data_IF_119430340423
#
_entry.id   IF_119430340423
#
_cell.length_a   1.000
_cell.length_b   1.000
_cell.length_c   1.000
_cell.angle_alpha   90.00
_cell.angle_beta   90.00
_cell.angle_gamma   90.00
#
_symmetry.space_group_name_H-M   'P 1'
#
loop_
_entity.id
_entity.type
_entity.pdbx_description
1 polymer ?
#
# COMPACT_ATOMS: atom_id res chain seq x y z
N UNK A 1 4.78 9.18 36.55
CA UNK A 1 5.20 10.58 35.99
C UNK A 1 6.85 10.04 35.69
N UNK A 2 6.60 10.02 34.22
CA UNK A 2 8.09 9.63 32.98
C UNK A 2 7.49 9.62 32.12
N UNK A 3 6.68 10.20 31.43
CA UNK A 3 6.21 11.04 30.16
C UNK A 3 6.62 11.85 29.66
N UNK A 4 6.77 13.53 30.61
CA UNK A 4 6.50 14.89 30.10
C UNK A 4 7.70 15.37 29.75
N UNK A 5 9.07 14.52 30.47
CA UNK A 5 10.30 15.20 29.87
C UNK A 5 10.88 14.75 28.66
N UNK A 6 10.22 14.66 27.88
CA UNK A 6 10.79 14.15 26.37
C UNK A 6 10.52 15.05 25.40
N UNK A 7 9.25 15.35 25.50
CA UNK A 7 8.34 16.20 24.28
C UNK A 7 9.23 18.00 24.70
N UNK A 8 9.24 18.51 25.23
CA UNK A 8 9.77 19.98 25.83
C UNK A 8 11.31 19.58 25.45
N UNK A 9 12.31 18.76 25.64
CA UNK A 9 13.81 18.67 25.44
C UNK A 9 13.64 18.42 23.85
N UNK A 10 12.88 18.02 23.16
CA UNK A 10 12.83 18.38 21.78
C UNK A 10 12.47 19.68 20.57
N UNK A 11 11.64 20.30 21.41
CA UNK A 11 11.23 21.45 21.25
C UNK A 11 12.37 22.75 21.97
N UNK A 12 12.66 22.40 22.62
CA UNK A 12 13.89 23.69 23.08
C UNK A 12 15.22 23.02 21.95
N UNK A 13 15.51 21.91 21.52
CA UNK A 13 16.39 21.97 20.58
C UNK A 13 16.06 22.24 18.97
N UNK A 14 14.82 22.63 18.82
CA UNK A 14 14.86 22.99 17.61
C UNK A 14 14.62 24.63 17.60
N UNK A 15 14.36 25.44 18.83
CA UNK A 15 14.54 26.46 18.72
C UNK A 15 15.96 27.13 19.01
N UNK A 16 17.23 26.83 18.79
CA UNK A 16 18.51 26.50 19.01
C UNK A 16 19.42 26.32 17.93
N UNK A 17 18.59 25.78 16.67
CA UNK A 17 19.33 25.56 15.68
C UNK A 17 18.22 26.56 14.49
N UNK A 18 17.78 27.48 14.61
CA UNK A 18 17.58 28.77 14.11
C UNK A 18 17.70 28.90 12.85
N UNK A 19 17.80 27.84 11.53
CA UNK A 19 18.11 27.44 9.72
C UNK A 19 17.04 27.07 9.83
N UNK A 20 16.01 28.13 8.82
CA UNK A 20 15.11 27.56 7.87
C UNK A 20 15.32 26.96 6.83
N UNK A 21 14.08 25.72 6.20
CA UNK A 21 14.02 25.27 5.34
C UNK A 21 14.93 25.89 3.69
N UNK A 22 14.44 27.34 3.44
CA UNK A 22 15.11 27.68 2.70
C UNK A 22 16.52 28.08 2.94
N UNK A 23 17.81 27.89 3.78
CA UNK A 23 18.90 27.90 3.91
C UNK A 23 19.24 27.01 3.54
N UNK A 24 18.69 26.10 3.78
CA UNK A 24 19.81 24.64 3.30
C UNK A 24 19.81 24.41 1.92
N UNK A 25 18.70 25.01 1.24
CA UNK A 25 18.88 25.32 -0.37
C UNK A 25 20.01 25.49 -1.19
N UNK A 26 20.27 27.16 -0.22
CA UNK A 26 21.14 28.13 -0.64
C UNK A 26 22.81 27.61 -0.48
N UNK A 27 23.22 26.78 0.11
CA UNK A 27 24.06 26.10 1.07
C UNK A 27 24.95 25.14 0.03
N UNK A 28 24.33 24.51 -0.89
CA UNK A 28 24.82 23.19 -1.80
C UNK A 28 24.96 23.97 -3.37
N UNK A 29 24.52 25.57 -3.62
CA UNK A 29 24.82 25.73 -4.96
C UNK A 29 26.53 26.57 -5.28
N UNK A 30 27.41 26.58 -4.61
CA UNK A 30 28.62 27.59 -4.09
C UNK A 30 29.76 26.64 -3.76
N UNK A 31 30.05 25.63 -4.63
CA UNK A 31 31.50 25.27 -4.52
C UNK A 31 32.25 24.29 -5.93
N UNK A 32 32.25 25.65 -6.45
CA UNK A 32 34.02 25.39 -7.22
C UNK A 32 33.68 24.71 -8.22
N UNK A 33 33.51 25.29 -9.53
CA UNK A 33 33.77 25.04 -10.85
C UNK A 33 35.67 25.76 -10.95
N UNK A 34 36.10 25.27 -10.85
CA UNK A 34 37.78 25.52 -11.42
C UNK A 34 38.36 24.53 -12.22
N UNK A 35 38.50 24.73 -13.20
CA UNK A 35 39.28 24.98 -14.71
C UNK A 35 40.15 23.95 -14.40
N UNK A 36 39.88 23.05 -15.97
CA UNK A 36 41.20 22.22 -16.38
C UNK A 36 40.97 22.76 -17.78
N UNK A 37 40.76 23.74 -18.59
CA UNK A 37 41.05 23.32 -19.86
C UNK A 37 42.92 22.97 -20.71
N UNK A 38 42.47 22.25 -21.57
CA UNK A 38 43.91 21.95 -22.44
C UNK A 38 43.80 21.11 -22.81
N UNK A 39 44.33 20.04 -23.95
CA UNK A 39 44.21 20.91 -25.05
C UNK A 39 43.89 19.95 -26.40
N UNK A 40 43.46 20.41 -27.16
CA UNK A 40 43.27 19.85 -28.81
C UNK A 40 44.58 19.58 -29.35
N UNK A 41 44.77 18.92 -30.16
CA UNK A 41 45.42 18.85 -31.26
C UNK A 41 46.49 18.80 -31.79
N UNK A 42 46.53 18.11 -32.55
CA UNK A 42 47.23 17.75 -34.06
C UNK A 42 48.05 17.00 -34.28
N UNK A 43 48.34 16.28 -34.98
CA UNK A 43 48.75 15.80 -36.31
C UNK A 43 50.18 15.66 -36.51
N UNK A 44 50.72 14.43 -37.69
CA UNK A 44 51.53 14.35 -37.75
C UNK A 44 52.28 13.34 -37.54
N UNK A 45 52.14 12.22 -38.70
CA UNK A 45 53.10 10.97 -39.39
C UNK A 45 54.92 10.90 -39.06
N UNK A 46 55.02 9.91 -38.83
CA UNK A 46 56.40 9.33 -39.63
C UNK A 46 57.30 8.05 -38.83
N UNK A 47 57.23 7.39 -39.16
CA UNK A 47 58.54 6.67 -39.70
C UNK A 47 58.96 5.58 -38.34
N UNK A 48 58.24 4.43 -38.31
CA UNK A 48 59.64 3.42 -39.02
C UNK A 48 60.09 3.31 -37.12
N UNK A 49 60.50 1.61 -37.23
CA UNK A 49 61.59 0.43 -36.36
C UNK A 49 62.16 0.74 -35.17
N UNK A 50 61.86 -1.25 -34.76
CA UNK A 50 62.59 -1.46 -33.84
C UNK A 50 61.69 -2.39 -32.58
N UNK A 51 62.00 -3.96 -32.49
CA UNK A 51 61.79 -4.83 -32.04
C UNK A 51 62.34 -4.78 -30.15
N UNK A 52 60.94 -5.85 -30.26
CA UNK A 52 61.41 -6.68 -28.80
C UNK A 52 61.08 -6.38 -27.34
N UNK A 53 60.27 -7.20 -26.92
CA UNK A 53 60.33 -6.95 -25.51
C UNK A 53 59.06 -8.08 -24.87
N UNK A 54 59.10 -9.62 -24.45
CA UNK A 54 58.55 -10.42 -23.57
C UNK A 54 57.87 -9.47 -22.68
N UNK A 55 56.61 -9.63 -22.06
CA UNK A 55 56.09 -9.61 -20.47
C UNK A 55 54.86 -9.54 -20.35
N UNK A 56 54.53 -11.10 -20.49
CA UNK A 56 53.18 -11.51 -19.88
C UNK A 56 52.54 -10.40 -18.75
N UNK A 57 51.24 -9.74 -19.00
CA UNK A 57 50.31 -9.33 -17.97
C UNK A 57 49.01 -10.02 -17.97
N UNK A 58 49.17 -11.24 -17.34
CA UNK A 58 47.89 -11.94 -16.81
C UNK A 58 46.89 -10.31 -15.99
N UNK A 59 46.40 -9.75 -17.06
CA UNK A 59 45.17 -8.72 -16.90
C UNK A 59 43.71 -9.47 -16.07
N UNK A 60 43.11 -9.85 -15.29
CA UNK A 60 42.23 -10.67 -15.11
C UNK A 60 41.35 -9.44 -15.25
N UNK A 61 40.25 -9.95 -16.39
CA UNK A 61 39.33 -8.99 -16.89
C UNK A 61 38.17 -9.02 -16.02
N UNK A 62 37.74 -8.56 -14.57
CA UNK A 62 37.55 -8.76 -13.87
C UNK A 62 35.53 -7.56 -14.38
N UNK A 63 35.30 -8.32 -15.42
CA UNK A 63 33.80 -7.82 -15.74
C UNK A 63 32.62 -7.87 -14.47
N UNK A 64 32.85 -6.71 -13.88
CA UNK A 64 31.95 -6.21 -13.16
C UNK A 64 30.23 -6.49 -14.36
N UNK A 65 29.83 -7.68 -14.37
CA UNK A 65 28.50 -7.82 -14.69
C UNK A 65 27.68 -6.86 -14.24
N UNK A 66 27.40 -5.83 -14.34
CA UNK A 66 26.42 -5.35 -13.71
C UNK A 66 24.90 -5.48 -14.68
N UNK A 67 24.11 -6.82 -14.04
CA UNK A 67 22.85 -7.03 -15.05
C UNK A 67 22.37 -5.78 -15.71
N UNK A 68 22.39 -5.53 -16.81
CA UNK A 68 21.45 -4.58 -17.52
C UNK A 68 20.17 -4.92 -16.67
N UNK A 69 19.29 -3.67 -16.13
CA UNK A 69 18.23 -3.53 -15.41
C UNK A 69 17.02 -3.97 -16.63
N UNK A 70 17.19 -3.63 -18.29
CA UNK A 70 16.73 -4.63 -19.26
C UNK A 70 16.63 -6.17 -19.31
N UNK A 71 17.12 -7.17 -18.75
CA UNK A 71 17.11 -8.15 -18.56
C UNK A 71 16.46 -8.70 -17.46
N UNK A 72 15.84 -7.72 -16.46
CA UNK A 72 15.24 -8.09 -14.97
C UNK A 72 13.44 -8.54 -15.30
N UNK A 73 12.95 -9.64 -15.11
CA UNK A 73 11.90 -9.59 -14.93
C UNK A 73 10.94 -9.58 -13.92
N UNK A 74 10.29 -9.38 -13.18
CA UNK A 74 9.87 -9.28 -11.79
C UNK A 74 7.85 -9.44 -12.18
N UNK A 75 7.62 -9.99 -10.96
CA UNK A 75 5.83 -10.45 -11.43
C UNK A 75 4.94 -9.81 -9.56
N UNK A 76 4.08 -9.42 -9.95
CA UNK A 76 3.05 -8.96 -8.93
C UNK A 76 1.71 -9.84 -9.55
N UNK A 77 1.32 -10.10 -7.97
CA UNK A 77 0.32 -11.19 -7.82
C UNK A 77 -0.75 -10.61 -6.87
N UNK A 78 -1.86 -9.75 -7.59
CA UNK A 78 -2.39 -9.57 -6.22
C UNK A 78 -3.72 -10.70 -6.16
N UNK A 79 -4.91 -10.67 -5.09
CA UNK A 79 -5.73 -11.69 -4.93
C UNK A 79 -6.55 -11.37 -5.56
N UNK A 80 -6.92 -10.10 -6.50
CA UNK A 80 -7.52 -9.69 -7.59
C UNK A 80 -7.48 -9.13 -8.05
N UNK A 81 -8.46 -8.21 -9.13
CA UNK A 81 -8.00 -7.22 -9.92
C UNK A 81 -9.25 -5.89 -10.35
N UNK A 82 -8.33 -4.94 -10.69
CA UNK A 82 -8.92 -3.55 -10.47
C UNK A 82 -10.46 -3.42 -11.23
N UNK A 83 -10.89 -4.45 -11.99
CA UNK A 83 -12.11 -4.49 -12.78
C UNK A 83 -12.85 -4.73 -11.01
N UNK A 84 -13.11 -6.24 -10.35
CA UNK A 84 -13.48 -6.05 -9.58
C UNK A 84 -13.38 -5.24 -7.80
N UNK A 85 -12.10 -4.59 -7.84
CA UNK A 85 -12.02 -3.78 -6.51
C UNK A 85 -11.15 -2.52 -7.47
N UNK A 86 -11.52 -1.37 -7.28
CA UNK A 86 -10.71 -0.30 -7.43
C UNK A 86 -9.19 -0.12 -6.51
N UNK A 87 -8.94 -0.39 -5.55
CA UNK A 87 -7.54 -0.95 -4.77
C UNK A 87 -6.90 -1.25 -5.78
N UNK A 88 -6.74 -2.08 -6.30
CA UNK A 88 -6.15 -3.24 -7.32
C UNK A 88 -5.40 -2.64 -8.42
N UNK A 89 -6.31 -1.29 -9.46
CA UNK A 89 -5.94 -0.42 -9.97
C UNK A 89 -5.09 0.70 -9.90
N UNK A 90 -5.32 1.13 -8.59
CA UNK A 90 -3.92 1.74 -8.10
C UNK A 90 -2.99 1.74 -8.09
N UNK A 91 -3.01 0.53 -7.06
CA UNK A 91 -1.87 -0.70 -7.20
C UNK A 91 -0.72 -0.79 -8.11
N UNK A 92 -1.57 -1.16 -9.31
CA UNK A 92 -1.35 -1.96 -10.74
C UNK A 92 -0.57 -0.45 -10.82
N UNK A 93 -1.10 0.57 -11.06
CA UNK A 93 -0.62 2.27 -11.23
C UNK A 93 0.98 2.28 -11.04
N UNK A 94 0.83 2.09 -9.20
CA UNK A 94 2.02 1.87 -8.47
C UNK A 94 3.65 1.27 -9.30
N UNK A 95 2.45 -0.31 -9.39
CA UNK A 95 3.68 -1.16 -10.03
C UNK A 95 4.37 -1.00 -11.28
N UNK A 96 3.20 -0.28 -12.14
CA UNK A 96 3.72 0.07 -13.38
C UNK A 96 4.62 1.43 -13.37
N UNK A 97 4.43 2.41 -12.36
CA UNK A 97 5.47 3.37 -12.71
C UNK A 97 6.96 3.23 -12.08
N UNK A 98 6.93 2.36 -11.18
CA UNK A 98 7.87 1.70 -10.42
C UNK A 98 8.68 0.80 -11.75
N UNK A 99 8.62 -0.01 -12.73
CA UNK A 99 9.08 -0.94 -13.18
C UNK A 99 9.29 -0.25 -14.49
N UNK A 100 8.63 1.00 -15.11
CA UNK A 100 8.79 1.85 -15.93
C UNK A 100 10.00 2.48 -15.35
N UNK A 101 9.97 3.17 -14.32
CA UNK A 101 10.98 3.77 -14.33
C UNK A 101 12.32 3.14 -13.53
N UNK A 102 12.62 1.99 -13.37
CA UNK A 102 13.58 1.32 -13.25
C UNK A 102 14.27 0.59 -14.76
N UNK A 103 13.95 0.50 -15.59
CA UNK A 103 13.72 -0.22 -16.90
C UNK A 103 13.50 -1.62 -16.88
N UNK A 104 12.85 -2.58 -15.96
CA UNK A 104 12.51 -3.87 -15.85
C UNK A 104 11.43 -4.22 -16.61
N UNK A 105 11.38 -5.57 -16.84
CA UNK A 105 9.98 -6.38 -17.13
C UNK A 105 9.52 -6.85 -16.13
N UNK A 106 8.61 -5.74 -15.73
CA UNK A 106 7.42 -5.53 -14.57
C UNK A 106 5.59 -6.47 -15.33
N UNK A 107 5.19 -7.14 -14.76
CA UNK A 107 4.04 -7.97 -15.22
C UNK A 107 3.00 -7.72 -13.85
N UNK A 108 1.91 -7.61 -14.13
CA UNK A 108 0.88 -7.46 -13.23
C UNK A 108 -0.07 -8.78 -13.51
N UNK A 109 -0.18 -9.85 -12.60
CA UNK A 109 -1.16 -11.04 -13.20
C UNK A 109 -1.87 -11.74 -11.78
N UNK A 110 -2.87 -10.61 -11.93
CA UNK A 110 -4.01 -11.23 -10.52
C UNK A 110 -5.28 -12.30 -11.43
N UNK A 111 -6.20 -13.30 -10.59
CA UNK A 111 -7.48 -13.44 -10.43
C UNK A 111 -8.22 -12.39 -11.16
N UNK A 112 -9.68 -12.41 -12.05
CA UNK A 112 -10.32 -11.38 -12.18
C UNK A 112 -11.65 -10.94 -10.90
N UNK A 113 -11.44 -12.18 -9.98
CA UNK A 113 -12.09 -11.69 -8.76
C UNK A 113 -11.96 -12.79 -7.44
N UNK A 114 -11.66 -12.46 -6.57
CA UNK A 114 -11.08 -13.06 -5.06
C UNK A 114 -11.76 -14.24 -5.35
N UNK A 115 -9.78 -14.89 -5.86
CA UNK A 115 -10.04 -16.47 -5.85
C UNK A 115 -8.40 -17.30 -5.38
N UNK A 116 -8.56 -17.16 -4.47
CA UNK A 116 -6.84 -17.72 -3.76
C UNK A 116 -6.17 -18.81 -4.53
N UNK A 117 -7.44 -20.51 -5.12
CA UNK A 117 -6.47 -21.19 -6.00
C UNK A 117 -6.21 -20.55 -7.26
N UNK A 118 -6.73 -19.80 -8.27
CA UNK A 118 -6.31 -18.99 -9.25
C UNK A 118 -5.01 -18.29 -9.12
N UNK A 119 -5.18 -17.87 -7.96
CA UNK A 119 -3.99 -16.95 -7.83
C UNK A 119 -2.60 -18.38 -7.04
N UNK A 120 -2.77 -19.39 -6.93
CA UNK A 120 -1.57 -20.01 -6.96
C UNK A 120 -1.35 -20.68 -8.00
N UNK A 121 -2.42 -20.90 -9.04
CA UNK A 121 -1.96 -20.94 -10.21
C UNK A 121 -1.35 -20.18 -11.23
N UNK A 122 -1.80 -18.76 -10.66
CA UNK A 122 -0.65 -17.54 -11.43
C UNK A 122 0.75 -17.29 -10.55
N UNK A 123 1.06 -17.73 -9.39
CA UNK A 123 2.03 -18.07 -8.71
C UNK A 123 2.82 -19.32 -9.72
N UNK A 124 2.63 -20.38 -9.74
CA UNK A 124 3.15 -21.80 -9.87
C UNK A 124 3.89 -21.27 -11.54
N UNK A 125 2.35 -20.46 -12.40
CA UNK A 125 2.90 -19.90 -13.77
C UNK A 125 4.65 -18.87 -13.90
N UNK A 126 4.15 -18.03 -12.97
CA UNK A 126 5.53 -17.05 -12.80
C UNK A 126 6.19 -17.90 -12.39
N UNK A 127 6.88 -18.81 -11.30
CA UNK A 127 7.71 -19.39 -11.11
C UNK A 127 8.68 -19.92 -12.26
N UNK A 128 7.61 -21.32 -13.38
CA UNK A 128 7.76 -21.47 -14.06
C UNK A 128 8.55 -20.54 -15.80
N UNK A 129 7.93 -19.30 -15.56
CA UNK A 129 8.65 -18.84 -16.57
C UNK A 129 9.99 -17.83 -16.12
N UNK A 130 10.38 -18.31 -15.26
CA UNK A 130 11.86 -18.18 -15.12
C UNK A 130 11.95 -16.75 -14.54
N UNK A 131 10.99 -15.94 -13.35
CA UNK A 131 11.43 -14.41 -13.29
C UNK A 131 12.01 -14.52 -12.26
N UNK A 132 12.89 -13.29 -11.87
CA UNK A 132 13.67 -12.92 -11.05
C UNK A 132 13.13 -12.51 -9.70
N UNK A 133 12.10 -12.34 -9.77
CA UNK A 133 11.57 -11.71 -8.01
C UNK A 133 9.98 -11.81 -8.37
N UNK A 134 9.12 -11.72 -7.04
CA UNK A 134 7.70 -12.14 -7.24
C UNK A 134 7.44 -10.96 -6.15
N UNK A 135 6.44 -10.53 -6.24
CA UNK A 135 5.13 -9.71 -5.02
C UNK A 135 4.15 -10.45 -5.16
N UNK A 136 3.66 -10.52 -3.79
CA UNK A 136 2.25 -11.17 -3.90
C UNK A 136 2.02 -11.00 -2.69
N UNK A 137 0.09 -10.74 -2.78
CA UNK A 137 -0.53 -10.54 -1.74
C UNK A 137 -1.14 -11.94 -1.35
N UNK A 138 -0.69 -12.70 0.09
CA UNK A 138 -0.75 -13.86 0.55
C UNK A 138 -2.19 -14.08 1.30
N UNK A 139 -3.73 -13.89 0.09
CA UNK A 139 -4.64 -14.20 0.45
C UNK A 139 -4.83 -15.44 1.27
N UNK A 140 -4.35 -16.26 1.33
CA UNK A 140 -4.37 -18.20 2.04
C UNK A 140 -3.15 -18.84 2.19
N UNK A 141 -2.70 -18.39 3.27
CA UNK A 141 -0.98 -19.10 3.92
C UNK A 141 -0.56 -20.47 3.23
N UNK A 142 -1.73 -21.18 4.12
CA UNK A 142 -2.02 -22.66 3.84
C UNK A 142 -2.22 -23.32 2.01
N UNK A 143 -2.58 -22.21 1.12
CA UNK A 143 -2.89 -23.11 0.50
C UNK A 143 -1.40 -22.50 -0.74
N UNK A 144 -0.58 -21.04 -0.17
CA UNK A 144 0.63 -20.28 -0.45
C UNK A 144 1.66 -20.89 -0.02
N UNK A 145 1.69 -22.34 0.85
CA UNK A 145 3.14 -22.84 1.65
C UNK A 145 3.72 -23.86 0.88
N UNK A 146 3.19 -24.46 -0.39
CA UNK A 146 3.93 -25.15 -1.67
C UNK A 146 4.43 -24.24 -2.30
N UNK A 147 3.52 -23.27 -2.30
CA UNK A 147 4.50 -22.67 -3.90
C UNK A 147 5.08 -21.64 -3.99
N UNK A 148 5.99 -20.99 -2.38
CA UNK A 148 6.47 -19.83 -1.95
C UNK A 148 7.70 -20.95 -1.63
N UNK A 149 6.74 -21.95 -0.86
CA UNK A 149 8.14 -22.76 -0.56
C UNK A 149 9.61 -22.89 -1.79
N UNK A 150 8.70 -23.69 -3.06
CA UNK A 150 9.12 -23.73 -4.43
C UNK A 150 9.91 -22.50 -4.87
N UNK A 151 9.08 -21.26 -4.91
CA UNK A 151 10.12 -19.94 -5.31
C UNK A 151 11.25 -20.06 -4.62
N UNK A 152 11.45 -20.17 -3.37
CA UNK A 152 12.70 -19.96 -2.15
C UNK A 152 13.27 -21.19 -2.48
N UNK A 153 13.13 -22.68 -2.97
CA UNK A 153 14.11 -23.62 -3.47
C UNK A 153 14.63 -22.73 -4.71
N UNK A 154 13.97 -22.27 -5.65
CA UNK A 154 14.43 -21.75 -6.81
C UNK A 154 15.30 -20.57 -6.57
N UNK A 155 15.72 -20.13 -5.41
CA UNK A 155 16.01 -18.60 -5.22
C UNK A 155 15.54 -17.87 -5.80
N UNK A 156 14.41 -17.55 -5.95
CA UNK A 156 13.36 -16.70 -6.29
C UNK A 156 12.66 -15.75 -5.37
N UNK A 157 13.10 -14.26 -4.83
CA UNK A 157 13.20 -13.79 -3.98
C UNK A 157 11.90 -13.22 -3.76
N UNK A 158 10.88 -13.52 -2.66
CA UNK A 158 8.87 -12.91 -2.44
C UNK A 158 9.26 -12.25 -1.73
N UNK A 159 8.32 -10.96 -1.91
CA UNK A 159 7.91 -10.10 -1.10
C UNK A 159 6.58 -10.08 -0.83
N UNK A 160 5.71 -10.08 0.17
CA UNK A 160 4.70 -9.95 0.57
C UNK A 160 4.34 -8.26 0.56
N UNK A 161 3.25 -8.50 0.03
CA UNK A 161 2.62 -6.78 -0.45
C UNK A 161 1.00 -6.97 0.08
N UNK A 162 0.22 -6.15 0.39
CA UNK A 162 -0.88 -5.55 1.31
C UNK A 162 -1.35 -6.90 2.40
N UNK A 163 -1.23 -8.18 1.75
CA UNK A 163 -1.76 -9.25 2.99
C UNK A 163 -0.58 -9.85 3.26
N UNK A 164 0.40 -9.76 4.57
CA UNK A 164 1.08 -10.92 4.57
C UNK A 164 0.60 -12.14 4.93
N UNK A 165 1.24 -13.19 5.89
CA UNK A 165 0.64 -14.31 6.40
C UNK A 165 -0.19 -14.07 7.58
N UNK A 166 -0.82 -15.10 7.73
CA UNK A 166 -1.60 -14.84 9.15
C UNK A 166 -0.70 -16.03 10.21
N UNK A 167 -1.29 -15.83 11.51
CA UNK A 167 -1.34 -17.29 12.40
C UNK A 167 0.53 -17.67 12.73
N UNK A 168 0.71 -18.46 12.84
CA UNK A 168 1.55 -19.21 13.17
C UNK A 168 2.72 -19.84 12.55
N UNK A 169 2.30 -19.76 11.14
CA UNK A 169 3.18 -20.08 10.04
C UNK A 169 4.30 -19.41 9.10
N UNK A 170 5.47 -19.66 9.22
CA UNK A 170 6.36 -18.53 8.36
C UNK A 170 6.95 -18.56 7.25
N UNK A 171 6.09 -18.42 6.14
CA UNK A 171 5.87 -18.42 4.03
C UNK A 171 7.27 -17.70 4.13
N UNK A 172 8.33 -18.60 3.49
CA UNK A 172 9.33 -17.97 2.90
C UNK A 172 9.26 -16.78 2.33
N UNK A 173 9.08 -15.23 2.64
CA UNK A 173 8.92 -14.19 2.22
C UNK A 173 10.39 -13.30 2.76
N UNK A 174 10.60 -12.25 1.65
CA UNK A 174 11.77 -11.50 2.05
C UNK A 174 11.37 -10.38 3.06
N UNK A 175 10.45 -10.04 3.10
CA UNK A 175 9.67 -8.46 3.46
C UNK A 175 7.83 -8.30 3.57
N UNK A 176 7.79 -7.22 3.93
CA UNK A 176 6.06 -7.26 4.00
C UNK A 176 6.31 -5.69 3.22
N UNK A 177 5.44 -5.05 2.48
CA UNK A 177 4.78 -3.59 2.14
C UNK A 177 3.12 -3.77 2.69
N UNK A 178 2.80 -2.70 3.13
CA UNK A 178 1.48 -2.93 3.76
C UNK A 178 1.11 -2.27 5.06
N UNK A 179 -0.45 -2.65 5.64
CA UNK A 179 -0.30 -2.65 6.98
C UNK A 179 -1.08 -3.65 7.83
N UNK A 180 -0.85 -3.26 8.84
CA UNK A 180 -1.41 -3.83 10.03
C UNK A 180 -3.07 -3.80 10.17
N UNK A 181 -3.35 -4.72 9.65
CA UNK A 181 -5.25 -4.55 9.67
C UNK A 181 -6.23 -4.60 10.45
N UNK A 182 -5.44 -4.96 11.78
CA UNK A 182 -6.36 -4.82 13.12
C UNK A 182 -6.17 -3.27 13.32
N UNK A 183 -5.17 -2.77 13.41
CA UNK A 183 -4.53 -1.70 13.58
C UNK A 183 -5.46 -0.55 12.41
N UNK A 184 -5.62 -0.64 11.60
CA UNK A 184 -6.38 -0.04 10.43
C UNK A 184 -8.01 -0.27 10.97
N UNK A 185 -8.72 -1.21 11.41
CA UNK A 185 -9.79 -1.16 11.90
C UNK A 185 -9.73 -0.79 13.19
N UNK A 186 -8.97 -0.91 13.93
CA UNK A 186 -9.00 0.28 15.34
C UNK A 186 -9.12 1.38 14.69
N UNK A 187 -8.66 1.91 14.32
CA UNK A 187 -8.59 3.41 13.65
C UNK A 187 -9.75 3.73 13.14
N UNK A 188 -10.17 3.22 12.08
CA UNK A 188 -11.27 3.06 11.74
C UNK A 188 -12.74 3.53 12.94
N UNK A 189 -12.66 2.34 13.83
CA UNK A 189 -13.60 2.83 15.02
C UNK A 189 -13.31 3.84 15.84
N UNK A 190 -12.15 3.86 16.34
CA UNK A 190 -11.74 5.03 16.70
C UNK A 190 -11.91 6.59 16.13
N UNK A 191 -11.38 7.03 14.93
CA UNK A 191 -11.86 7.99 14.79
C UNK A 191 -13.19 8.10 14.13
N UNK A 192 -13.97 7.06 13.23
CA UNK A 192 -15.28 7.11 13.38
C UNK A 192 -16.10 7.93 14.72
N UNK A 193 -15.84 6.84 15.85
CA UNK A 193 -16.61 7.37 17.14
C UNK A 193 -16.08 9.08 17.18
N UNK A 194 -14.72 9.29 17.13
CA UNK A 194 -14.42 10.86 17.92
C UNK A 194 -15.08 11.43 16.74
N UNK A 195 -15.33 11.42 15.45
CA UNK A 195 -15.86 12.00 14.38
C UNK A 195 -17.59 12.15 14.57
N UNK A 196 -17.75 11.14 15.01
CA UNK A 196 -19.43 10.88 14.96
C UNK A 196 -20.18 11.88 16.35
N UNK A 197 -19.36 11.99 17.24
CA UNK A 197 -19.31 12.78 18.41
C UNK A 197 -19.21 14.48 18.33
N UNK A 198 -17.89 14.61 18.00
CA UNK A 198 -17.72 15.69 17.00
C UNK A 198 -19.32 16.34 16.24
N UNK A 199 -19.82 15.73 15.54
CA UNK A 199 -20.76 16.05 14.64
C UNK A 199 -22.24 16.11 15.70
N UNK A 200 -22.29 15.15 16.22
CA UNK A 200 -23.67 14.59 16.99
C UNK A 200 -23.46 15.54 18.62
N UNK A 201 -22.96 15.55 19.43
CA UNK A 201 -22.64 15.70 20.57
C UNK A 201 -22.45 14.14 21.65
N UNK A 202 -22.40 13.36 20.73
CA UNK A 202 -22.70 11.74 22.02
C UNK A 202 -21.97 10.50 20.80
N UNK A 203 -22.10 9.29 21.40
CA UNK A 203 -21.52 8.77 20.73
C UNK A 203 -22.37 7.75 19.93
N UNK A 204 -22.30 6.94 18.81
CA UNK A 204 -22.86 6.34 18.13
C UNK A 204 -23.41 5.00 19.01
N UNK A 205 -25.34 5.28 19.18
CA UNK A 205 -26.02 4.22 19.66
C UNK A 205 -25.97 2.60 19.11
N UNK A 206 -25.76 2.78 17.97
CA UNK A 206 -24.99 1.52 17.60
C UNK A 206 -24.22 1.29 16.26
N UNK A 207 -23.42 0.61 15.50
CA UNK A 207 -22.64 0.25 14.35
C UNK A 207 -22.66 -1.12 13.96
N UNK A 208 -22.53 -1.44 12.46
CA UNK A 208 -22.91 -2.11 11.88
C UNK A 208 -21.59 -2.04 10.64
N UNK A 209 -21.31 -3.21 10.30
CA UNK A 209 -19.82 -3.70 9.83
C UNK A 209 -20.33 -4.56 8.80
N UNK A 210 -20.63 -4.00 7.46
CA UNK A 210 -20.82 -4.83 6.16
C UNK A 210 -20.13 -5.74 5.40
N UNK A 211 -19.45 -6.77 5.28
CA UNK A 211 -18.87 -7.70 5.07
C UNK A 211 -18.90 -7.85 3.70
N UNK A 212 -18.37 -7.85 2.67
CA UNK A 212 -19.02 -7.96 1.45
C UNK A 212 -17.60 -8.67 0.44
N UNK A 213 -17.06 -9.77 1.56
CA UNK A 213 -16.03 -10.33 1.55
C UNK A 213 -15.56 -11.56 2.69
N UNK A 214 -16.60 -12.25 3.56
CA UNK A 214 -16.75 -12.56 4.71
C UNK A 214 -15.17 -13.84 4.76
N UNK A 215 -15.22 -14.49 3.53
CA UNK A 215 -13.58 -15.58 3.53
C UNK A 215 -12.40 -14.68 3.47
N UNK A 216 -12.41 -12.99 3.41
CA UNK A 216 -11.33 -12.29 3.16
C UNK A 216 -10.55 -12.29 4.51
N UNK A 217 -8.64 -13.09 4.98
CA UNK A 217 -8.65 -12.71 6.02
C UNK A 217 -8.27 -11.15 6.21
N UNK A 218 -7.98 -10.33 5.45
CA UNK A 218 -7.87 -9.10 5.85
C UNK A 218 -9.04 -8.24 6.13
N UNK A 219 -10.42 -8.48 5.58
CA UNK A 219 -11.32 -8.10 6.15
C UNK A 219 -11.99 -8.60 7.61
N UNK A 220 -12.17 -9.72 7.58
CA UNK A 220 -11.82 -10.28 9.59
C UNK A 220 -10.91 -9.27 10.28
N UNK A 221 -9.94 -9.10 10.10
CA UNK A 221 -9.00 -8.14 10.62
C UNK A 221 -8.89 -6.90 11.11
N UNK A 222 -9.80 -5.95 10.28
CA UNK A 222 -10.51 -4.83 10.10
C UNK A 222 -11.45 -5.18 10.92
N UNK A 223 -12.68 -6.37 10.88
CA UNK A 223 -13.82 -6.07 11.21
C UNK A 223 -13.89 -6.35 13.12
N UNK A 224 -12.51 -7.28 12.93
CA UNK A 224 -12.28 -7.63 14.52
C UNK A 224 -11.86 -6.45 15.49
N UNK A 225 -10.41 -6.00 14.79
CA UNK A 225 -10.10 -4.15 15.53
C UNK A 225 -11.22 -2.97 15.36
N UNK A 226 -12.49 -3.04 14.55
CA UNK A 226 -13.37 -2.65 14.36
C UNK A 226 -14.17 -2.94 16.17
N UNK A 227 -14.68 -4.22 15.91
CA UNK A 227 -15.38 -4.54 17.03
C UNK A 227 -14.85 -4.73 18.31
N UNK A 228 -13.59 -4.83 18.70
CA UNK A 228 -12.21 -4.69 19.75
C UNK A 228 -12.82 -3.04 20.31
N UNK A 229 -12.29 -2.23 19.22
CA UNK A 229 -13.08 -0.70 20.17
C UNK A 229 -14.17 -0.41 20.05
N UNK A 230 -15.52 -1.14 19.55
CA UNK A 230 -16.54 -0.73 19.90
C UNK A 230 -16.77 -1.22 21.08
N UNK A 231 -16.54 -2.98 21.36
CA UNK A 231 -16.76 -3.25 22.69
C UNK A 231 -16.43 -2.59 23.96
N UNK A 232 -15.10 -1.79 23.63
CA UNK A 232 -14.89 -0.99 24.92
C UNK A 232 -15.18 0.18 24.94
N UNK A 233 -15.76 0.59 23.97
CA UNK A 233 -16.42 1.71 24.05
C UNK A 233 -17.79 1.60 24.72
N UNK A 234 -18.77 0.20 24.42
CA UNK A 234 -19.82 -0.39 25.05
C UNK A 234 -20.73 0.22 23.82
N UNK A 235 -20.22 0.12 22.36
CA UNK A 235 -21.13 0.63 21.53
C UNK A 235 -21.57 -1.15 20.35
N UNK A 236 -22.68 -1.19 20.86
CA UNK A 236 -23.40 -2.66 20.56
C UNK A 236 -22.61 -2.49 18.50
N UNK A 237 -22.30 -3.75 18.38
CA UNK A 237 -21.73 -3.52 16.78
C UNK A 237 -21.90 -5.59 16.37
N UNK A 238 -22.63 -5.14 15.11
CA UNK A 238 -22.74 -6.31 14.11
C UNK A 238 -22.02 -6.29 12.89
N UNK A 239 -21.44 -7.60 12.56
CA UNK A 239 -20.70 -7.26 11.27
C UNK A 239 -22.21 -8.19 10.56
N UNK A 240 -22.15 -8.17 9.34
CA UNK A 240 -23.55 -8.40 8.15
C UNK A 240 -22.80 -8.94 6.93
N UNK A 241 -22.97 -10.06 6.27
CA UNK A 241 -22.35 -10.32 5.40
C UNK A 241 -23.34 -9.68 4.20
N UNK A 242 -22.38 -9.37 3.38
CA UNK A 242 -22.93 -8.76 2.05
C UNK A 242 -22.15 -9.36 0.82
N UNK A 243 -21.49 -8.90 -0.10
CA UNK A 243 -21.29 -9.46 -1.51
C UNK A 243 -20.44 -7.95 -1.69
N UNK A 244 -19.63 -8.12 -3.12
CA UNK A 244 -19.44 -7.14 -4.14
C UNK A 244 -20.09 -6.15 -4.76
N UNK A 245 -21.62 -6.99 -4.94
CA UNK A 245 -22.65 -6.47 -5.49
C UNK A 245 -23.36 -5.08 -5.00
N UNK A 246 -23.30 -4.50 -5.17
CA UNK A 246 -24.21 -2.93 -4.37
C UNK A 246 -25.24 -3.28 -4.04
N UNK A 247 -26.38 -3.92 -4.67
CA UNK A 247 -27.94 -3.89 -3.83
C UNK A 247 -28.27 -4.88 -3.14
N UNK A 248 -26.55 -5.63 -2.61
CA UNK A 248 -26.86 -6.93 -1.63
C UNK A 248 -26.94 -6.15 -0.22
N UNK A 249 -25.41 -5.41 -0.29
CA UNK A 249 -25.06 -4.20 0.56
C UNK A 249 -26.66 -2.82 0.85
N UNK A 250 -26.65 -2.60 0.08
CA UNK A 250 -28.33 -1.88 0.20
C UNK A 250 -29.02 -2.64 1.07
N UNK A 251 -29.23 -4.15 0.17
CA UNK A 251 -30.93 -4.59 1.08
C UNK A 251 -30.54 -4.46 2.36
N UNK A 252 -29.05 -5.73 2.40
CA UNK A 252 -28.53 -6.01 3.85
C UNK A 252 -28.95 -5.02 5.26
N UNK A 253 -28.58 -3.76 4.63
CA UNK A 253 -28.13 -2.22 5.86
C UNK A 253 -30.34 -2.07 5.75
N UNK A 254 -30.63 -2.21 4.75
CA UNK A 254 -31.96 -1.84 5.54
C UNK A 254 -32.95 -2.97 6.05
N UNK A 255 -32.32 -3.95 5.68
CA UNK A 255 -33.23 -5.10 6.44
C UNK A 255 -32.39 -5.26 7.96
N UNK A 256 -31.04 -4.48 8.19
CA UNK A 256 -30.81 -4.76 9.83
C UNK A 256 -31.05 -3.36 10.40
N UNK A 257 -31.38 -2.01 9.70
CA UNK A 257 -32.35 -0.64 10.27
C UNK A 257 -32.83 -1.51 10.65
N UNK A 258 -33.73 -1.74 9.62
CA UNK A 258 -35.58 -2.50 9.97
C UNK A 258 -35.53 -2.93 11.73
N UNK A 259 -34.76 -3.80 11.83
CA UNK A 259 -34.54 -4.93 12.95
C UNK A 259 -33.56 -4.07 14.38
N UNK A 260 -33.06 -2.86 13.76
CA UNK A 260 -32.01 -2.30 14.62
C UNK A 260 -32.19 -0.67 14.46
N UNK A 261 -33.29 -0.07 15.05
CA UNK A 261 -33.93 1.07 14.75
C UNK A 261 -32.54 2.48 15.25
N UNK A 262 -31.78 2.16 16.10
CA UNK A 262 -30.57 2.99 16.83
C UNK A 262 -29.67 2.87 15.88
N UNK A 263 -29.26 2.10 14.45
CA UNK A 263 -28.31 2.07 13.84
C UNK A 263 -28.06 3.23 13.19
N UNK A 264 -26.52 4.45 13.92
CA UNK A 264 -26.62 5.32 13.33
C UNK A 264 -25.03 5.48 12.74
N UNK A 265 -24.23 4.59 12.79
CA UNK A 265 -22.20 4.33 12.15
C UNK A 265 -22.77 3.08 11.55
N UNK A 266 -22.34 3.20 10.49
CA UNK A 266 -21.63 2.10 9.77
C UNK A 266 -20.43 2.05 9.41
N UNK A 267 -19.51 0.92 9.86
CA UNK A 267 -18.00 1.07 9.68
C UNK A 267 -17.91 0.30 8.30
N UNK A 268 -17.31 0.70 7.29
CA UNK A 268 -17.16 0.23 5.77
C UNK A 268 -15.58 -0.77 6.06
N UNK A 269 -15.68 -1.66 5.48
CA UNK A 269 -14.14 -2.56 5.36
C UNK A 269 -13.23 -1.96 3.57
N UNK A 270 -14.25 -1.25 3.25
CA UNK A 270 -13.09 -1.02 2.12
C UNK A 270 -14.73 -0.06 0.75
N UNK A 271 -14.41 0.53 -0.44
CA UNK A 271 -15.35 0.95 -1.18
C UNK A 271 -16.35 0.05 -1.51
N UNK A 272 -16.03 -0.77 -1.81
CA UNK A 272 -17.04 -1.99 -1.91
C UNK A 272 -17.82 -2.18 -1.12
N UNK A 273 -18.15 -1.59 0.09
CA UNK A 273 -19.20 -1.76 1.26
C UNK A 273 -19.63 -0.23 1.33
N UNK A 274 -18.34 0.59 1.21
CA UNK A 274 -19.09 2.05 1.74
C UNK A 274 -19.57 2.84 0.50
N UNK A 275 -19.30 2.44 -0.56
CA UNK A 275 -19.89 3.06 -1.48
C UNK A 275 -21.55 2.61 -1.84
N UNK A 276 -21.71 1.62 -1.84
CA UNK A 276 -23.28 1.11 -1.64
C UNK A 276 -24.12 1.96 -0.30
N UNK A 277 -23.54 1.76 1.18
CA UNK A 277 -23.82 2.57 2.30
C UNK A 277 -24.16 4.30 1.88
N UNK A 278 -23.26 4.83 1.16
CA UNK A 278 -23.77 6.06 0.95
C UNK A 278 -24.76 5.98 0.13
N UNK A 279 -25.27 5.35 -1.14
CA UNK A 279 -26.43 5.16 -2.24
C UNK A 279 -27.33 5.04 -0.89
N UNK A 280 -27.24 4.07 -0.01
CA UNK A 280 -28.57 3.75 0.90
C UNK A 280 -28.71 4.74 1.77
N UNK A 281 -27.44 5.80 1.99
CA UNK A 281 -28.15 6.85 3.03
C UNK A 281 -29.26 7.35 2.31
N UNK A 282 -28.42 8.31 1.02
CA UNK A 282 -29.07 8.70 0.16
C UNK A 282 -30.84 8.39 -0.48
N UNK A 283 -30.83 7.29 -0.79
CA UNK A 283 -32.10 6.68 -1.11
C UNK A 283 -33.06 6.73 0.47
N UNK A 284 -32.81 6.73 1.21
CA UNK A 284 -33.49 6.50 2.07
C UNK A 284 -33.91 7.98 3.24
N UNK A 285 -33.30 8.96 2.95
CA UNK A 285 -33.16 10.45 3.38
C UNK A 285 -32.64 10.05 4.45
N UNK A 286 -31.35 9.35 4.93
CA UNK A 286 -30.79 9.20 5.95
C UNK A 286 -29.70 10.06 6.55
N UNK A 287 -29.44 11.20 5.82
CA UNK A 287 -28.22 12.19 6.02
C UNK A 287 -28.85 12.69 7.39
N UNK A 288 -27.23 12.86 8.21
CA UNK A 288 -27.77 13.55 9.51
C UNK A 288 -28.55 12.38 10.57
N UNK A 289 -28.77 11.36 10.12
CA UNK A 289 -29.20 10.48 11.27
C UNK A 289 -28.25 9.07 10.88
N UNK A 290 -27.27 8.19 10.02
CA UNK A 290 -26.67 7.69 9.79
C UNK A 290 -25.44 8.58 8.91
N UNK A 291 -24.03 7.70 9.89
CA UNK A 291 -23.04 8.09 9.08
C UNK A 291 -22.07 7.23 8.65
N UNK A 292 -21.05 7.28 8.18
CA UNK A 292 -20.09 6.74 7.75
C UNK A 292 -18.51 6.27 8.78
N UNK A 293 -17.64 5.88 8.76
CA UNK A 293 -16.77 5.79 8.76
C UNK A 293 -15.92 4.53 7.61
N UNK A 294 -14.71 4.18 7.14
CA UNK A 294 -14.48 3.38 6.30
C UNK A 294 -12.93 3.08 5.78
N UNK A 295 -12.69 2.54 5.11
CA UNK A 295 -11.21 2.28 4.93
C UNK A 295 -11.53 2.49 2.87
N UNK A 296 -10.01 3.27 2.84
CA UNK A 296 -9.71 3.69 1.53
C UNK A 296 -10.74 4.86 0.77
N UNK A 297 -9.97 5.49 0.09
CA UNK A 297 -10.57 7.01 -0.52
C UNK A 297 -10.31 6.58 -2.02
N UNK A 298 -12.10 6.67 -2.40
CA UNK A 298 -12.14 7.36 -4.09
C UNK A 298 -12.52 8.71 -4.26
N UNK A 299 -13.18 8.60 -5.62
CA UNK A 299 -13.91 10.14 -5.73
C UNK A 299 -15.02 10.29 -5.30
N UNK A 300 -15.81 8.74 -4.89
CA UNK A 300 -17.22 8.92 -4.56
C UNK A 300 -17.21 9.13 -3.17
N UNK A 301 -16.06 8.49 -2.11
CA UNK A 301 -15.77 8.55 -0.82
C UNK A 301 -15.31 10.03 -0.37
N UNK A 302 -14.58 10.64 -0.99
CA UNK A 302 -14.02 11.70 -1.55
C UNK A 302 -15.75 12.65 -1.31
N UNK A 303 -16.47 12.81 -2.68
CA UNK A 303 -17.46 13.55 -2.05
C UNK A 303 -18.48 13.52 -1.23
N UNK A 304 -18.44 11.85 -0.80
CA UNK A 304 -19.52 11.73 0.45
C UNK A 304 -18.65 12.23 1.69
N UNK A 305 -17.06 12.82 2.09
CA UNK A 305 -16.72 13.23 3.20
C UNK A 305 -17.08 14.61 3.11
N UNK A 306 -17.30 15.30 1.66
CA UNK A 306 -17.16 16.80 1.07
C UNK A 306 -18.77 16.95 2.03
N UNK A 307 -19.84 15.99 1.92
CA UNK A 307 -20.76 15.73 1.86
C UNK A 307 -21.81 15.60 3.25
N UNK A 308 -20.79 15.58 4.72
CA UNK A 308 -20.69 14.87 5.55
C UNK A 308 -21.41 13.43 5.88
N UNK A 309 -21.53 12.92 4.54
CA UNK A 309 -22.20 11.23 4.86
C UNK A 309 -20.86 10.72 5.44
N UNK A 310 -20.22 10.45 5.10
CA UNK A 310 -18.71 9.87 5.42
C UNK A 310 -17.83 10.44 6.63
N UNK A 311 -17.47 10.41 7.43
CA UNK A 311 -17.04 10.96 8.47
C UNK A 311 -15.17 11.29 8.29
N UNK A 312 -15.22 10.12 8.01
CA UNK A 312 -13.97 10.15 6.99
C UNK A 312 -13.24 8.78 7.16
N UNK A 313 -12.31 8.44 6.54
CA UNK A 313 -11.47 6.75 6.24
C UNK A 313 -10.44 6.62 6.59
N UNK A 314 -9.74 5.54 6.64
CA UNK A 314 -8.53 5.25 6.21
C UNK A 314 -7.58 5.35 5.27
N UNK A 315 -6.55 5.62 4.97
CA UNK A 315 -6.28 4.74 3.51
C UNK A 315 -5.41 4.62 3.79
N UNK A 316 -4.86 3.07 2.99
CA UNK A 316 -3.54 2.68 3.08
C UNK A 316 -2.62 2.72 1.65
N UNK A 317 -2.83 3.80 0.73
CA UNK A 317 -1.95 4.03 0.13
C UNK A 317 -1.76 3.04 -0.96
N UNK A 318 -2.37 2.28 -1.89
CA UNK A 318 -2.23 1.18 -2.43
C UNK A 318 -1.30 1.20 -3.81
N UNK A 319 -0.95 2.90 -4.15
CA UNK A 319 -0.34 2.76 -5.44
C UNK A 319 1.06 3.16 -4.39
N UNK A 320 1.47 3.46 -3.37
CA UNK A 320 2.77 3.24 -2.68
C UNK A 320 3.12 1.75 -2.53
N UNK A 321 2.40 1.02 -1.89
CA UNK A 321 2.62 -0.84 -2.01
C UNK A 321 2.99 -1.15 -3.23
N UNK A 322 2.47 -0.37 -4.41
CA UNK A 322 2.80 -1.38 -5.52
C UNK A 322 4.22 -0.88 -6.16
N UNK A 323 4.70 0.31 -6.01
CA UNK A 323 5.43 1.28 -6.38
C UNK A 323 7.07 0.80 -5.26
N UNK A 324 6.56 0.42 -3.79
CA UNK A 324 7.81 0.18 -3.26
C UNK A 324 8.15 -1.04 -3.46
N UNK A 325 7.12 -1.98 -3.99
CA UNK A 325 7.46 -3.68 -4.64
C UNK A 325 8.04 -3.73 -5.48
N UNK A 326 8.11 -2.86 -6.44
CA UNK A 326 8.71 -3.12 -7.86
C UNK A 326 9.98 -2.74 -7.18
N UNK A 327 10.30 -1.50 -6.45
CA UNK A 327 11.80 -1.09 -6.37
C UNK A 327 12.73 -1.97 -4.93
N UNK A 328 12.16 -2.38 -5.00
CA UNK A 328 12.27 -3.40 -3.34
C UNK A 328 12.95 -4.85 -4.07
N UNK A 329 12.27 -5.43 -4.92
CA UNK A 329 12.16 -6.69 -5.99
C UNK A 329 13.44 -6.08 -6.63
N UNK A 330 13.17 -5.29 -7.17
CA UNK A 330 14.54 -4.68 -8.22
C UNK A 330 15.71 -4.82 -7.75
N UNK A 331 15.98 -4.10 -6.41
CA UNK A 331 17.15 -3.58 -5.37
C UNK A 331 17.32 -5.22 -4.93
N UNK A 332 16.62 -6.20 -5.02
CA UNK A 332 17.19 -7.15 -4.07
C UNK A 332 17.83 -8.20 -5.20
N UNK A 333 17.39 -8.24 -6.55
CA UNK A 333 17.78 -8.52 -7.72
C UNK A 333 19.01 -8.33 -8.30
N UNK A 334 19.21 -7.08 -8.55
CA UNK A 334 20.13 -6.37 -8.98
C UNK A 334 21.16 -6.34 -8.11
N UNK A 335 21.20 -6.19 -6.80
CA UNK A 335 21.69 -5.55 -5.84
C UNK A 335 22.42 -6.46 -4.56
N UNK A 336 21.15 -7.50 -4.34
CA UNK A 336 21.27 -8.32 -3.23
C UNK A 336 20.43 -7.03 -1.81
N UNK A 337 20.20 -6.24 -1.76
CA UNK A 337 19.45 -5.27 -0.99
C UNK A 337 18.07 -6.07 -0.19
N UNK A 338 18.42 -6.21 0.84
CA UNK A 338 16.86 -6.94 1.56
C UNK A 338 15.97 -5.57 1.67
N UNK A 339 14.59 -5.99 1.46
CA UNK A 339 13.82 -5.18 1.96
C UNK A 339 13.64 -5.17 3.70
N UNK A 340 12.90 -3.93 3.66
CA UNK A 340 13.17 -4.22 5.64
C UNK A 340 11.66 -5.13 5.59
N UNK A 341 12.00 -6.04 7.18
CA UNK A 341 10.98 -6.58 7.26
C UNK A 341 9.53 -6.20 7.27
N UNK A 342 9.49 -5.27 7.37
CA UNK A 342 7.75 -4.89 7.61
C UNK A 342 7.81 -2.92 7.11
N UNK A 343 7.32 -2.31 6.06
CA UNK A 343 7.23 -1.15 5.59
C UNK A 343 6.22 -1.04 5.67
N UNK A 344 5.19 -0.20 6.41
CA UNK A 344 4.15 0.69 6.71
C UNK A 344 3.92 1.51 5.75
N UNK A 345 2.83 1.36 4.59
CA UNK A 345 1.88 2.25 4.09
C UNK A 345 1.13 2.98 4.79
N UNK A 346 0.40 2.72 5.64
CA UNK A 346 -0.52 3.50 6.56
C UNK A 346 -0.59 3.21 7.92
N UNK A 347 -2.07 3.46 8.40
CA UNK A 347 -2.79 3.42 8.41
C UNK A 347 -2.78 5.25 8.60
N UNK A 348 -3.22 5.95 7.93
CA UNK A 348 -3.52 7.73 7.96
C UNK A 348 -4.97 7.88 8.31
N UNK A 349 -5.96 8.38 9.09
CA UNK A 349 -6.98 9.07 8.71
C UNK A 349 -7.12 10.26 7.58
N UNK A 350 -8.27 10.52 7.26
CA UNK A 350 -8.08 11.71 5.89
C UNK A 350 -9.97 11.79 5.96
N UNK A 351 -10.11 12.78 6.86
CA UNK A 351 -11.50 13.41 6.97
C UNK A 351 -11.56 15.05 6.53
N UNK A 352 -12.64 15.30 6.47
CA UNK A 352 -13.22 16.67 5.60
C UNK A 352 -12.15 17.66 5.63
N UNK A 353 -11.26 18.02 6.98
CA UNK A 353 -9.90 18.86 7.20
C UNK A 353 -9.02 18.50 6.00
N UNK A 354 -8.72 17.19 6.28
CA UNK A 354 -7.49 16.86 5.07
C UNK A 354 -7.72 16.24 3.84
N UNK A 355 -9.18 15.98 3.02
CA UNK A 355 -9.03 15.97 1.32
C UNK A 355 -7.93 17.05 0.27
N UNK A 356 -7.48 17.85 0.92
CA UNK A 356 -6.63 18.41 0.03
C UNK A 356 -5.35 17.83 0.21
N UNK A 357 -5.30 17.23 1.34
CA UNK A 357 -3.92 16.59 1.18
C UNK A 357 -3.61 15.61 0.39
N UNK A 358 -4.77 15.09 0.32
CA UNK A 358 -4.75 13.85 -0.89
C UNK A 358 -5.69 14.05 -2.14
N UNK A 359 -6.20 15.27 -2.08
CA UNK A 359 -6.76 15.58 -3.83
C UNK A 359 -5.67 15.11 -5.03
N UNK A 360 -4.49 16.18 -5.00
CA UNK A 360 -3.73 15.38 -5.38
C UNK A 360 -3.48 13.82 -6.44
N UNK A 361 -3.14 12.87 -5.18
CA UNK A 361 -3.05 11.91 -5.33
C UNK A 361 -4.28 10.95 -6.13
N UNK A 362 -5.47 11.68 -5.33
CA UNK A 362 -6.65 11.37 -6.08
C UNK A 362 -6.77 11.44 -7.50
N UNK A 363 -6.52 12.04 -8.23
CA UNK A 363 -6.77 13.40 -9.38
C UNK A 363 -5.63 11.93 -10.01
N UNK A 364 -4.46 11.81 -9.39
CA UNK A 364 -3.33 11.14 -10.50
C UNK A 364 -3.50 9.51 -10.31
N UNK A 365 -4.07 9.06 -9.80
CA UNK A 365 -3.96 7.80 -8.89
C UNK A 365 -5.85 7.30 -9.14
N UNK A 366 -6.37 7.74 -8.72
CA UNK A 366 -7.82 7.29 -9.05
C UNK A 366 -8.64 7.66 -7.61
N UNK A 367 -7.55 7.49 -6.41
CA UNK A 367 -7.71 7.27 -5.21
C UNK A 367 -6.04 7.16 -4.14
N UNK A 368 -6.35 6.75 -3.04
CA UNK A 368 -5.05 6.96 -1.96
C UNK A 368 -5.59 5.74 -0.85
#
# INVERSE_FOLDING_TARGET
>A
MSGERTVEGMEQARAEMGVSRRQVLAASGAAGVTGLAGCANIGGNGGDDGDGGDGGGDGGDGGDSQAQTGDITISFIPHSSGSSDPFWAIEESGWGAAVDQLGVDGRYQGPSEFDPQQQVQNINTVISSGVDGIAVSISDPDLFDDPLQRAADEGIPVLAVNIPEFGERTLPYQGYVGNDETVVGNRVANQGISAFQDATGSKPARAVIPNHQPGNNVLKLRADGIKEVMSNQNIPVDEITTSAEPAETISALSSYRSSNGDLELVCSLGPASGQPAVQWINENDLQGEVYISGVDITDQVSTAIQNDIYLGTVIQQPYLQGYLAGHYLTQKVTNGILAPKVTPTGPTWVDKSRLDLVQTQIENTGGA
#
